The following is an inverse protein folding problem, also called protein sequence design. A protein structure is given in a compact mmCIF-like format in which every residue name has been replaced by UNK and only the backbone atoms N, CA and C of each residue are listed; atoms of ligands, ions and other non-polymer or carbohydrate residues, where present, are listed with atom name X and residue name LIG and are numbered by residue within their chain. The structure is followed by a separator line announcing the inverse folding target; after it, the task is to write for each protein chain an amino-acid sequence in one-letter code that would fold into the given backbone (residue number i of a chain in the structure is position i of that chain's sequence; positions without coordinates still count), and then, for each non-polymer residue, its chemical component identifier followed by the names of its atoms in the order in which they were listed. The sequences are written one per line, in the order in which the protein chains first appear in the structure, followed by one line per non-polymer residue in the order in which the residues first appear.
data_IF_775994798255
#
_entry.id   IF_775994798255
#
_cell.length_a   1.000
_cell.length_b   1.000
_cell.length_c   1.000
_cell.angle_alpha   90.00
_cell.angle_beta   90.00
_cell.angle_gamma   90.00
#
_symmetry.space_group_name_H-M   'P 1'
#
loop_
_entity.id
_entity.type
_entity.pdbx_description
1 polymer ?
#
# COMPACT_ATOMS: atom_id res chain seq x y z
N UNK A 1 27.47 45.66 52.74
CA UNK A 1 26.58 45.50 52.21
C UNK A 1 27.00 46.12 50.49
N UNK A 2 27.77 44.82 49.74
CA UNK A 2 27.71 45.48 47.94
C UNK A 2 28.26 43.85 47.63
N UNK A 3 27.82 43.48 46.65
CA UNK A 3 27.83 43.15 45.08
C UNK A 3 26.85 42.52 44.43
N UNK A 4 26.97 43.91 43.43
CA UNK A 4 26.24 43.54 42.45
C UNK A 4 26.94 42.91 41.53
N UNK A 5 25.52 41.49 40.84
CA UNK A 5 26.39 40.52 39.88
C UNK A 5 25.58 41.13 38.26
N UNK A 6 26.42 41.94 37.91
CA UNK A 6 26.40 42.05 36.32
C UNK A 6 26.39 40.62 35.51
N UNK A 7 25.62 40.41 35.00
CA UNK A 7 25.09 38.96 33.84
C UNK A 7 24.98 40.24 32.54
N UNK A 8 26.48 39.58 31.88
CA UNK A 8 26.58 40.24 30.49
C UNK A 8 26.26 38.72 29.63
N UNK A 9 24.81 39.57 29.16
CA UNK A 9 24.31 38.31 27.77
C UNK A 9 24.29 38.91 26.76
N UNK A 10 25.53 38.16 25.91
CA UNK A 10 26.01 37.92 24.50
C UNK A 10 24.93 38.07 23.73
N UNK A 11 24.69 39.20 23.11
CA UNK A 11 23.10 39.12 22.19
C UNK A 11 23.74 38.81 21.26
N UNK A 12 25.23 38.33 20.64
CA UNK A 12 25.70 37.99 19.03
C UNK A 12 26.28 36.67 19.14
N UNK A 13 24.69 35.78 18.72
CA UNK A 13 25.15 34.83 17.85
C UNK A 13 23.69 34.68 17.67
N UNK A 14 23.05 34.94 17.03
CA UNK A 14 21.96 35.02 15.70
C UNK A 14 21.73 34.02 15.03
N UNK A 15 22.06 32.70 15.37
CA UNK A 15 22.52 31.43 14.41
C UNK A 15 21.48 31.68 13.36
N UNK A 16 22.05 31.88 12.27
CA UNK A 16 21.62 31.66 11.02
C UNK A 16 21.75 30.49 10.15
N UNK A 17 20.75 29.32 10.37
CA UNK A 17 20.78 28.14 10.00
C UNK A 17 20.36 28.74 8.62
N UNK A 18 21.50 27.93 7.58
CA UNK A 18 21.57 28.06 6.52
C UNK A 18 20.52 26.59 5.83
N UNK A 19 19.31 27.06 5.72
CA UNK A 19 18.48 25.88 5.62
C UNK A 19 18.92 25.18 4.15
N UNK A 20 20.04 26.03 3.26
CA UNK A 20 20.05 25.33 1.89
C UNK A 20 21.02 24.07 1.72
N UNK A 21 21.65 23.59 2.87
CA UNK A 21 22.55 22.35 2.89
C UNK A 21 21.29 21.30 3.50
N UNK A 22 20.82 21.57 4.66
CA UNK A 22 19.93 20.68 5.15
C UNK A 22 19.10 19.86 4.05
N UNK A 23 18.59 20.68 3.23
CA UNK A 23 17.21 19.89 2.54
C UNK A 23 18.17 19.41 0.92
N UNK A 24 19.66 19.29 0.83
CA UNK A 24 20.00 18.74 -0.19
C UNK A 24 20.47 17.85 0.47
N UNK A 25 20.96 17.57 1.75
CA UNK A 25 21.19 16.43 2.29
C UNK A 25 20.08 15.31 2.94
N UNK A 26 19.25 16.03 2.86
CA UNK A 26 17.89 15.24 3.30
C UNK A 26 17.62 14.58 2.00
N UNK A 27 17.46 14.89 0.66
CA UNK A 27 17.47 14.70 -0.69
C UNK A 27 18.25 13.64 -1.07
N UNK A 28 19.53 13.70 -0.82
CA UNK A 28 20.89 12.98 -0.94
C UNK A 28 20.26 11.12 -0.14
N UNK A 29 19.75 11.80 1.17
CA UNK A 29 19.51 10.50 1.88
C UNK A 29 18.09 9.37 1.10
N UNK A 30 17.15 10.47 1.06
CA UNK A 30 16.18 9.74 0.39
C UNK A 30 16.08 9.13 -0.58
N UNK A 31 17.37 9.72 -1.61
CA UNK A 31 17.59 9.02 -2.97
C UNK A 31 18.17 7.77 -2.64
N UNK A 32 18.97 7.76 -1.89
CA UNK A 32 20.09 6.78 -1.29
C UNK A 32 18.79 5.61 -0.66
N UNK A 33 17.78 5.81 0.16
CA UNK A 33 17.04 5.28 1.02
C UNK A 33 15.94 4.00 -0.34
N UNK A 34 15.49 5.34 -1.36
CA UNK A 34 14.67 4.48 -2.33
C UNK A 34 15.71 3.78 -3.06
N UNK A 35 16.62 3.91 -3.63
CA UNK A 35 17.49 3.20 -4.28
C UNK A 35 18.24 1.78 -3.67
N UNK A 36 18.34 1.86 -2.47
CA UNK A 36 18.64 0.92 -1.62
C UNK A 36 17.55 -0.17 -1.56
N UNK A 37 16.61 0.17 -1.32
CA UNK A 37 15.47 -0.22 -1.52
C UNK A 37 15.01 -1.03 -2.58
N UNK A 38 15.40 -0.41 -4.03
CA UNK A 38 15.07 -0.98 -5.40
C UNK A 38 16.10 -1.92 -5.27
N UNK A 39 16.64 -2.11 -5.32
CA UNK A 39 18.18 -2.76 -5.60
C UNK A 39 18.04 -4.01 -4.33
N UNK A 40 17.28 -3.92 -3.28
CA UNK A 40 16.85 -4.93 -2.28
C UNK A 40 15.79 -5.87 -2.75
N UNK A 41 14.88 -5.42 -3.20
CA UNK A 41 13.74 -5.73 -4.16
C UNK A 41 14.05 -6.52 -5.24
N UNK A 42 15.41 -6.38 -6.34
CA UNK A 42 15.28 -6.06 -7.77
C UNK A 42 16.38 -8.05 -7.38
N UNK A 43 17.36 -7.53 -5.95
CA UNK A 43 18.27 -9.15 -5.81
C UNK A 43 16.96 -10.07 -4.89
N UNK A 44 16.12 -9.70 -4.42
CA UNK A 44 15.14 -10.91 -3.82
C UNK A 44 14.32 -11.39 -4.72
N UNK A 45 13.71 -10.52 -5.85
CA UNK A 45 12.66 -10.98 -6.75
C UNK A 45 12.84 -12.30 -6.95
N UNK A 46 13.49 -13.49 -7.16
CA UNK A 46 13.50 -14.31 -7.57
C UNK A 46 12.94 -15.96 -6.44
N UNK A 47 13.55 -15.23 -5.15
CA UNK A 47 13.63 -15.67 -4.14
C UNK A 47 11.91 -15.93 -3.11
N UNK A 48 11.84 -14.77 -3.14
CA UNK A 48 10.76 -14.41 -2.11
C UNK A 48 9.28 -14.26 -3.44
N UNK A 49 8.24 -15.29 -2.85
CA UNK A 49 7.16 -15.67 -3.56
C UNK A 49 6.29 -14.47 -3.67
N UNK A 50 5.98 -13.77 -2.92
CA UNK A 50 5.59 -12.23 -3.02
C UNK A 50 6.26 -11.50 -4.43
N UNK A 51 7.30 -11.39 -4.37
CA UNK A 51 8.24 -10.21 -5.43
C UNK A 51 8.05 -11.14 -6.59
N UNK A 52 8.15 -12.54 -6.44
CA UNK A 52 8.13 -13.33 -7.96
C UNK A 52 6.73 -13.09 -8.68
N UNK A 53 5.62 -12.93 -7.63
CA UNK A 53 3.82 -12.59 -8.55
C UNK A 53 4.30 -10.96 -8.64
N UNK A 54 4.83 -10.00 -8.26
CA UNK A 54 4.82 -8.74 -8.91
C UNK A 54 5.45 -8.52 -10.06
N UNK A 55 6.41 -9.62 -10.61
CA UNK A 55 7.82 -9.39 -11.19
C UNK A 55 7.06 -10.40 -12.29
N UNK A 56 6.15 -11.05 -11.72
CA UNK A 56 5.58 -12.49 -13.03
C UNK A 56 4.48 -11.81 -13.79
N UNK A 57 3.73 -12.80 -14.59
CA UNK A 57 2.62 -12.56 -15.42
C UNK A 57 1.37 -11.43 -14.42
N UNK A 58 0.65 -10.24 -14.86
CA UNK A 58 -0.04 -9.77 -13.95
C UNK A 58 -1.35 -10.64 -13.54
N UNK A 59 -1.80 -11.44 -14.40
CA UNK A 59 -2.94 -12.59 -13.35
C UNK A 59 -2.47 -12.83 -12.12
N UNK A 60 -1.30 -13.55 -12.54
CA UNK A 60 -0.65 -14.26 -11.01
C UNK A 60 -0.95 -12.99 -9.91
N UNK A 61 -1.20 -11.77 -9.89
CA UNK A 61 -1.19 -10.69 -8.56
C UNK A 61 -2.83 -11.23 -7.69
N UNK A 62 -3.45 -12.01 -8.32
CA UNK A 62 -4.41 -12.57 -7.50
C UNK A 62 -4.21 -13.54 -6.49
N UNK A 63 -3.06 -14.22 -6.69
CA UNK A 63 -2.78 -14.83 -5.95
C UNK A 63 -1.53 -14.25 -4.60
N UNK A 64 -1.79 -12.96 -4.72
CA UNK A 64 -1.14 -12.28 -3.80
C UNK A 64 -2.12 -12.71 -2.11
N UNK A 65 -1.50 -12.60 -0.89
CA UNK A 65 -2.54 -12.26 0.32
C UNK A 65 -1.65 -11.69 1.24
N UNK A 66 -2.36 -11.37 2.35
CA UNK A 66 -1.82 -10.51 3.58
C UNK A 66 -0.93 -11.25 4.00
N UNK A 67 -0.96 -12.54 4.28
CA UNK A 67 0.14 -13.17 4.90
C UNK A 67 1.42 -13.25 3.89
N UNK A 68 1.46 -13.19 2.64
CA UNK A 68 2.73 -12.68 1.77
C UNK A 68 3.35 -11.87 2.16
N UNK A 69 2.17 -10.72 2.04
CA UNK A 69 3.17 -9.77 2.02
C UNK A 69 3.77 -8.96 3.69
N UNK A 70 2.96 -9.73 4.54
CA UNK A 70 3.51 -9.05 5.90
C UNK A 70 4.65 -9.88 5.84
N UNK A 71 5.29 -11.32 5.50
CA UNK A 71 5.85 -12.01 5.68
C UNK A 71 7.41 -11.32 4.36
N UNK A 72 6.87 -10.67 3.31
CA UNK A 72 7.81 -9.70 2.96
C UNK A 72 8.19 -8.48 3.96
N UNK A 73 7.36 -7.95 4.43
CA UNK A 73 7.80 -6.70 5.64
C UNK A 73 8.54 -6.96 6.74
N UNK A 74 8.06 -8.46 7.26
CA UNK A 74 8.86 -9.20 7.90
C UNK A 74 10.52 -9.28 7.45
N UNK A 75 10.84 -9.69 6.71
CA UNK A 75 12.07 -10.00 5.87
C UNK A 75 12.71 -8.81 6.24
N UNK A 76 12.55 -8.04 4.79
CA UNK A 76 12.66 -6.79 5.07
C UNK A 76 13.17 -6.22 6.25
N UNK A 77 12.40 -6.20 7.51
CA UNK A 77 12.58 -5.13 8.38
C UNK A 77 14.06 -6.23 9.48
N UNK A 78 13.87 -7.41 9.02
CA UNK A 78 15.05 -8.40 9.96
C UNK A 78 16.52 -8.09 9.49
N UNK A 79 16.49 -8.61 7.49
CA UNK A 79 18.01 -7.56 7.06
C UNK A 79 18.33 -6.15 6.98
N UNK A 80 17.48 -5.49 7.11
CA UNK A 80 17.57 -4.12 6.71
C UNK A 80 16.22 -2.99 7.81
N UNK A 81 16.65 -2.88 8.96
CA UNK A 81 15.42 -2.07 9.61
C UNK A 81 15.11 -0.46 8.91
N UNK A 82 15.92 -0.02 8.09
CA UNK A 82 15.32 1.24 7.38
C UNK A 82 15.14 1.02 6.29
N UNK A 83 15.01 -0.38 5.87
CA UNK A 83 14.28 -0.51 4.31
C UNK A 83 12.50 -0.21 4.67
N UNK A 84 12.37 -0.46 6.24
CA UNK A 84 10.72 -0.43 7.07
C UNK A 84 9.61 0.01 5.80
N UNK A 85 8.38 -0.20 5.28
CA UNK A 85 7.46 0.40 4.13
C UNK A 85 7.57 1.51 4.36
N UNK A 86 7.25 2.26 5.56
CA UNK A 86 6.94 3.82 6.11
C UNK A 86 7.84 4.48 5.45
N UNK A 87 9.25 4.14 5.87
CA UNK A 87 10.48 4.78 6.29
C UNK A 87 10.62 5.11 4.80
N UNK A 88 10.78 3.86 3.41
CA UNK A 88 11.06 4.34 2.17
C UNK A 88 10.09 4.94 1.19
N UNK A 89 8.68 5.10 2.21
CA UNK A 89 7.39 5.40 1.25
C UNK A 89 7.75 7.29 1.90
N UNK A 90 7.88 7.88 2.68
CA UNK A 90 8.54 8.80 3.04
C UNK A 90 9.75 9.56 2.52
N UNK A 91 10.49 8.61 1.99
CA UNK A 91 11.90 9.04 1.57
C UNK A 91 11.41 9.32 -0.05
N UNK A 92 9.96 8.99 -0.71
CA UNK A 92 9.18 9.23 -1.96
C UNK A 92 8.93 10.33 -1.99
N UNK A 93 8.20 10.40 -0.72
CA UNK A 93 7.16 12.37 -0.36
C UNK A 93 8.46 13.20 -0.57
N UNK A 94 9.47 12.98 -0.04
CA UNK A 94 10.84 13.68 -0.47
C UNK A 94 11.57 14.09 -1.50
N UNK A 95 11.55 13.04 -2.29
CA UNK A 95 11.86 12.98 -3.44
C UNK A 95 10.61 13.67 -4.66
N UNK A 96 9.39 12.79 -4.49
CA UNK A 96 8.18 13.16 -5.74
C UNK A 96 7.39 13.88 -5.35
N UNK A 97 7.52 14.16 -4.23
CA UNK A 97 5.96 14.94 -3.07
C UNK A 97 5.00 13.62 -3.30
N UNK A 98 4.58 13.56 -2.20
CA UNK A 98 3.06 12.95 -1.94
C UNK A 98 2.11 12.94 -2.70
N UNK A 99 0.93 12.29 -3.33
CA UNK A 99 -0.17 12.73 -3.30
C UNK A 99 -1.32 11.40 -2.44
N UNK A 100 -1.02 11.67 -1.25
CA UNK A 100 -1.79 10.69 -0.26
C UNK A 100 -0.61 9.78 0.77
N UNK A 101 -1.33 9.28 1.42
CA UNK A 101 -0.63 8.51 2.90
C UNK A 101 -1.30 6.88 2.67
N UNK A 102 -0.46 6.29 3.03
CA UNK A 102 -0.71 4.39 2.75
C UNK A 102 -1.78 4.45 3.75
N UNK A 103 -2.62 3.75 4.20
CA UNK A 103 -3.60 3.18 4.73
C UNK A 103 -3.22 2.60 5.97
N UNK A 104 -2.11 1.57 6.20
CA UNK A 104 -0.56 1.25 6.32
C UNK A 104 0.13 0.81 6.12
N UNK A 105 1.10 -0.06 6.77
CA UNK A 105 2.29 -0.42 6.38
C UNK A 105 2.41 -1.60 5.43
N UNK A 106 1.30 -2.42 5.38
CA UNK A 106 1.57 -3.64 4.05
C UNK A 106 0.88 -2.65 3.05
N UNK A 107 -0.07 -2.04 2.80
CA UNK A 107 -0.81 -1.28 1.93
C UNK A 107 0.22 -0.41 0.93
N UNK A 108 1.35 0.24 1.91
CA UNK A 108 2.13 0.88 1.74
C UNK A 108 3.68 0.00 1.03
N UNK A 109 4.08 -1.20 1.63
CA UNK A 109 4.41 -1.65 0.94
C UNK A 109 4.20 -2.72 -0.45
N UNK A 110 3.57 -2.68 -0.47
CA UNK A 110 2.82 -3.28 -2.26
C UNK A 110 2.59 -1.89 -2.83
N UNK A 111 2.63 -0.63 -2.42
CA UNK A 111 2.50 0.35 -3.34
C UNK A 111 3.52 0.96 -4.00
N UNK A 112 4.94 0.85 -2.79
CA UNK A 112 6.25 0.84 -3.40
C UNK A 112 6.76 -0.47 -4.03
N UNK A 113 6.47 -1.92 -4.05
CA UNK A 113 6.73 -2.58 -5.17
C UNK A 113 6.25 -2.30 -6.55
N UNK A 114 5.20 -2.05 -6.78
CA UNK A 114 4.73 -1.84 -7.84
C UNK A 114 4.96 -0.46 -8.47
N UNK A 115 5.68 0.72 -7.56
CA UNK A 115 6.57 1.49 -8.04
C UNK A 115 7.99 0.68 -8.59
N UNK A 116 8.80 0.51 -7.90
CA UNK A 116 9.87 -0.28 -8.27
C UNK A 116 9.79 -1.21 -9.13
N UNK A 117 8.51 -2.27 -8.82
CA UNK A 117 8.91 -3.20 -10.25
C UNK A 117 7.98 -2.45 -11.86
N UNK A 118 7.64 -1.51 -11.95
CA UNK A 118 7.55 -0.65 -12.77
C UNK A 118 5.98 -0.65 -13.69
N UNK A 119 4.91 -1.11 -12.59
CA UNK A 119 3.73 -1.36 -12.65
C UNK A 119 3.04 -0.13 -12.73
N UNK A 120 2.97 0.82 -11.43
CA UNK A 120 2.65 2.32 -10.99
C UNK A 120 4.11 3.08 -11.65
N UNK A 121 3.98 4.23 -12.35
CA UNK A 121 4.45 4.57 -12.88
C UNK A 121 5.18 6.19 -11.76
N UNK A 122 4.28 6.58 -11.16
CA UNK A 122 4.25 7.10 -9.80
C UNK A 122 4.07 6.33 -8.63
N UNK A 123 4.43 6.61 -6.99
CA UNK A 123 4.22 6.69 -6.18
C UNK A 123 2.45 6.51 -5.81
N UNK A 124 1.71 5.03 -5.92
CA UNK A 124 0.20 5.43 -5.39
C UNK A 124 -0.41 5.19 -4.26
N UNK A 125 -1.00 5.75 -3.57
CA UNK A 125 -1.59 4.67 -2.69
C UNK A 125 -2.39 3.93 -2.89
N UNK A 126 -2.38 2.56 -2.62
CA UNK A 126 -3.03 1.14 -2.83
C UNK A 126 -4.36 1.20 -2.83
N UNK A 127 -5.42 1.95 -2.13
CA UNK A 127 -6.62 2.21 -2.33
C UNK A 127 -7.15 3.16 -3.41
N UNK A 128 -6.10 3.89 -3.71
CA UNK A 128 -6.49 4.52 -4.86
C UNK A 128 -6.61 3.75 -6.16
N UNK A 129 -5.23 2.66 -6.50
CA UNK A 129 -4.98 1.65 -7.24
C UNK A 129 -6.57 1.04 -7.42
N UNK A 130 -6.85 -0.18 -5.85
CA UNK A 130 -8.08 -0.54 -6.35
C UNK A 130 -9.54 0.59 -6.29
N UNK A 131 -9.68 1.61 -5.80
CA UNK A 131 -10.86 2.13 -6.24
C UNK A 131 -10.79 2.29 -7.96
N UNK A 132 -9.89 2.99 -8.02
CA UNK A 132 -9.88 2.80 -10.17
C UNK A 132 -10.41 1.68 -10.70
N UNK A 133 -9.48 0.72 -9.77
CA UNK A 133 -9.65 -1.03 -10.75
C UNK A 133 -10.99 -1.33 -10.49
N UNK A 134 -11.43 -1.01 -9.16
CA UNK A 134 -12.74 -1.50 -9.11
C UNK A 134 -13.87 -0.55 -10.13
N UNK A 135 -13.86 0.94 -10.07
CA UNK A 135 -14.57 1.51 -11.01
C UNK A 135 -14.76 0.90 -12.25
N UNK A 136 -13.20 0.35 -12.76
CA UNK A 136 -13.13 0.11 -14.38
C UNK A 136 -14.05 -1.31 -14.31
N UNK A 137 -13.66 -2.23 -13.32
CA UNK A 137 -14.47 -3.64 -13.57
C UNK A 137 -15.99 -3.46 -13.12
N UNK A 138 -16.15 -2.50 -12.66
CA UNK A 138 -18.21 -2.34 -12.06
C UNK A 138 -18.53 -2.20 -14.08
N UNK A 139 -17.93 -1.15 -14.42
CA UNK A 139 -18.17 -0.26 -15.56
C UNK A 139 -18.35 -1.71 -16.67
N UNK A 140 -17.35 -2.02 -16.92
CA UNK A 140 -17.46 -3.36 -17.63
C UNK A 140 -18.51 -4.58 -17.17
N UNK A 141 -18.66 -4.67 -16.11
CA UNK A 141 -19.65 -5.61 -15.80
C UNK A 141 -21.22 -4.88 -16.28
N UNK A 142 -21.43 -3.91 -15.89
CA UNK A 142 -22.88 -2.88 -15.86
C UNK A 142 -23.03 -2.47 -17.44
N UNK A 143 -21.58 -2.87 -18.12
CA UNK A 143 -21.91 -2.03 -19.81
C UNK A 143 -22.55 -3.79 -20.49
N UNK A 144 -22.35 -4.94 -20.04
CA UNK A 144 -23.50 -6.19 -20.89
C UNK A 144 -24.69 -6.46 -19.91
N UNK A 145 -25.02 -7.95 -20.54
CA UNK A 145 -26.44 -8.07 -19.62
C UNK A 145 -26.36 -7.77 -18.10
N UNK A 146 -25.41 -8.75 -17.57
CA UNK A 146 -25.49 -8.26 -16.16
C UNK A 146 -25.72 -7.22 -15.30
N UNK A 147 -26.96 -7.22 -14.47
CA UNK A 147 -26.89 -5.65 -13.66
C UNK A 147 -26.95 -6.13 -12.41
N UNK A 148 -26.05 -5.68 -10.98
CA UNK A 148 -25.90 -5.81 -10.37
C UNK A 148 -26.63 -5.09 -9.55
N UNK A 149 -27.48 -5.76 -8.25
CA UNK A 149 -28.78 -4.93 -7.66
C UNK A 149 -28.03 -4.37 -6.69
N UNK A 150 -28.76 -3.17 -5.76
CA UNK A 150 -28.24 -2.29 -4.89
C UNK A 150 -27.20 -3.43 -3.92
N UNK A 151 -27.51 -4.26 -3.04
CA UNK A 151 -27.30 -5.12 -2.27
C UNK A 151 -25.88 -5.77 -2.68
N UNK A 152 -25.98 -6.74 -3.96
CA UNK A 152 -24.43 -7.07 -4.75
C UNK A 152 -23.85 -5.73 -4.49
N UNK A 153 -24.10 -4.54 -5.13
CA UNK A 153 -23.29 -3.61 -5.13
C UNK A 153 -22.72 -3.51 -3.98
N UNK A 154 -23.49 -3.32 -2.83
CA UNK A 154 -22.92 -2.95 -1.37
C UNK A 154 -21.77 -4.36 -0.96
N UNK A 155 -22.13 -5.07 -1.35
CA UNK A 155 -21.54 -6.23 -1.12
C UNK A 155 -20.05 -6.34 -2.08
N UNK A 156 -20.06 -5.86 -3.20
CA UNK A 156 -18.97 -6.06 -4.11
C UNK A 156 -17.82 -4.51 -3.37
N UNK A 157 -18.57 -3.44 -2.62
CA UNK A 157 -17.90 -2.59 -1.64
C UNK A 157 -17.25 -2.83 -1.01
N UNK A 158 -17.77 -3.45 -0.06
CA UNK A 158 -17.04 -3.94 1.17
C UNK A 158 -16.05 -5.09 0.90
N UNK A 159 -16.09 -5.90 -0.15
CA UNK A 159 -15.24 -7.05 -0.89
C UNK A 159 -13.68 -5.90 -1.24
N UNK A 160 -14.01 -4.88 -2.12
CA UNK A 160 -13.22 -3.73 -2.58
C UNK A 160 -12.48 -3.22 -1.14
N UNK A 161 -13.28 -2.29 -0.77
CA UNK A 161 -12.73 -1.72 0.56
C UNK A 161 -12.09 -2.73 1.43
N UNK A 162 -12.34 -4.06 1.83
CA UNK A 162 -11.25 -4.96 2.44
C UNK A 162 -10.19 -5.10 1.36
N UNK A 163 -9.89 -5.72 0.58
CA UNK A 163 -8.53 -5.58 -0.09
C UNK A 163 -8.32 -4.71 -1.10
N UNK A 164 -8.14 -3.44 -0.65
CA UNK A 164 -7.71 -1.81 -0.51
C UNK A 164 -7.09 -1.98 1.53
N UNK A 165 -7.30 -2.83 2.06
CA UNK A 165 -6.73 -2.73 3.15
C UNK A 165 -5.83 -3.88 3.94
N UNK A 166 -5.94 -4.98 3.28
CA UNK A 166 -5.71 -6.22 3.80
C UNK A 166 -5.14 -6.77 2.13
N UNK A 167 -4.69 -6.22 0.86
CA UNK A 167 -4.06 -6.71 -0.40
C UNK A 167 -4.73 -7.60 -1.10
N UNK A 168 -5.75 -8.79 -0.45
CA UNK A 168 -6.68 -9.67 -1.20
C UNK A 168 -7.89 -9.81 0.37
N UNK A 169 -8.71 -10.77 -0.98
CA UNK A 169 -9.95 -11.36 0.34
C UNK A 169 -9.73 -13.05 -0.30
N UNK A 170 -10.08 -13.61 0.61
CA UNK A 170 -10.32 -14.83 0.74
C UNK A 170 -11.89 -15.38 1.55
N UNK A 171 -12.34 -16.42 0.99
CA UNK A 171 -13.47 -17.07 1.19
C UNK A 171 -13.85 -16.73 2.81
N UNK A 172 -12.85 -17.19 3.63
CA UNK A 172 -12.91 -17.41 5.05
C UNK A 172 -12.56 -16.31 5.53
N UNK A 173 -12.35 -15.12 5.23
CA UNK A 173 -12.65 -13.73 5.35
C UNK A 173 -13.91 -12.91 5.78
N UNK A 174 -14.58 -13.84 4.90
CA UNK A 174 -16.15 -13.60 5.48
C UNK A 174 -17.24 -14.14 6.54
N UNK A 175 -15.90 -14.39 7.28
CA UNK A 175 -16.51 -15.05 8.45
C UNK A 175 -15.94 -13.89 9.85
N UNK A 176 -15.79 -12.78 9.38
CA UNK A 176 -15.00 -12.23 9.75
C UNK A 176 -15.53 -10.49 9.66
N UNK A 177 -15.64 -9.96 10.79
CA UNK A 177 -16.38 -8.01 10.39
C UNK A 177 -15.14 -7.65 9.42
N UNK A 178 -16.03 -6.51 8.34
CA UNK A 178 -17.46 -6.17 8.30
C UNK A 178 -18.74 -7.23 7.79
N UNK A 179 -17.65 -8.55 7.22
CA UNK A 179 -19.12 -9.04 6.95
C UNK A 179 -20.02 -10.00 7.72
N UNK A 180 -19.77 -10.29 8.37
CA UNK A 180 -20.52 -11.26 9.18
C UNK A 180 -21.74 -10.26 9.93
N UNK A 181 -21.48 -8.74 10.01
CA UNK A 181 -22.09 -7.73 10.47
C UNK A 181 -23.43 -7.97 9.45
N UNK A 182 -23.02 -8.24 8.02
CA UNK A 182 -24.14 -8.46 7.19
C UNK A 182 -24.77 -9.58 6.29
N UNK A 183 -24.23 -10.52 7.40
CA UNK A 183 -24.38 -12.03 7.47
C UNK A 183 -23.86 -13.08 6.72
N UNK A 184 -22.32 -12.49 6.55
CA UNK A 184 -21.22 -13.46 6.08
C UNK A 184 -20.71 -13.99 5.09
N UNK A 185 -20.67 -15.22 4.72
CA UNK A 185 -20.58 -16.45 3.55
C UNK A 185 -22.00 -16.57 3.12
N UNK A 186 -22.76 -16.70 4.38
CA UNK A 186 -24.41 -17.31 4.09
C UNK A 186 -24.86 -15.75 3.02
N UNK A 187 -24.57 -14.93 3.85
CA UNK A 187 -25.06 -13.82 2.59
C UNK A 187 -24.78 -13.28 1.54
N UNK A 188 -23.34 -13.69 0.96
CA UNK A 188 -22.59 -14.06 0.01
C UNK A 188 -23.14 -15.02 -1.31
N UNK A 189 -23.72 -16.33 -0.92
CA UNK A 189 -23.66 -17.18 -1.60
C UNK A 189 -25.08 -16.87 -1.51
N UNK A 190 -26.25 -16.10 -0.37
CA UNK A 190 -27.84 -15.60 -1.14
C UNK A 190 -27.27 -14.84 -2.55
N UNK A 191 -26.52 -13.98 -2.39
CA UNK A 191 -26.65 -12.78 -3.45
C UNK A 191 -25.91 -13.36 -4.84
N UNK A 192 -24.72 -14.21 -4.79
CA UNK A 192 -23.90 -14.77 -5.70
C UNK A 192 -24.53 -16.08 -5.92
N UNK A 193 -24.84 -16.91 -5.47
CA UNK A 193 -25.24 -18.03 -5.53
C UNK A 193 -23.97 -18.99 -6.08
N UNK A 194 -23.66 -19.76 -7.14
CA UNK A 194 -22.59 -20.57 -7.50
C UNK A 194 -21.44 -19.18 -7.99
N UNK A 195 -21.81 -18.08 -8.09
CA UNK A 195 -20.61 -17.41 -8.93
C UNK A 195 -19.45 -16.55 -7.58
N UNK A 196 -20.23 -17.44 -6.22
CA UNK A 196 -19.57 -15.93 -5.18
C UNK A 196 -17.95 -16.63 -5.30
N UNK A 197 -17.34 -17.58 -5.84
CA UNK A 197 -16.05 -17.62 -5.60
C UNK A 197 -15.28 -17.13 -7.09
N UNK A 198 -16.22 -17.22 -8.20
CA UNK A 198 -15.52 -16.27 -9.04
C UNK A 198 -15.53 -14.71 -8.67
N UNK A 199 -16.57 -14.49 -8.48
CA UNK A 199 -16.56 -13.34 -7.92
C UNK A 199 -15.45 -12.47 -7.26
N UNK A 200 -14.52 -13.35 -6.04
CA UNK A 200 -13.84 -13.47 -5.37
C UNK A 200 -12.07 -13.49 -6.05
N UNK A 201 -12.28 -14.29 -6.56
CA UNK A 201 -10.92 -14.35 -7.89
C UNK A 201 -11.25 -12.89 -9.06
N UNK A 202 -12.20 -12.88 -9.62
CA UNK A 202 -11.97 -11.89 -10.22
C UNK A 202 -11.76 -10.40 -9.66
N UNK A 203 -12.06 -10.28 -8.46
CA UNK A 203 -12.23 -9.18 -7.95
C UNK A 203 -10.95 -9.35 -7.33
N UNK A 204 -10.09 -10.15 -6.59
CA UNK A 204 -8.52 -10.00 -6.19
C UNK A 204 -7.77 -9.60 -7.62
N UNK A 205 -7.82 -10.29 -8.89
CA UNK A 205 -7.21 -10.17 -9.90
C UNK A 205 -7.56 -8.41 -10.44
N UNK A 206 -8.83 -8.65 -10.74
CA UNK A 206 -9.01 -7.13 -11.79
C UNK A 206 -8.27 -6.13 -10.22
N UNK A 207 -8.72 -5.71 -8.98
CA UNK A 207 -8.07 -4.87 -8.92
C UNK A 207 -6.71 -4.73 -7.89
N UNK A 208 -5.79 -5.94 -7.99
CA UNK A 208 -4.52 -6.25 -7.92
C UNK A 208 -3.48 -5.51 -9.28
N UNK A 209 -4.41 -5.63 -10.43
CA UNK A 209 -3.97 -4.97 -11.92
C UNK A 209 -3.44 -4.21 -11.88
#
# INVERSE_FOLDING_TARGET
MRKVHEQLIDTINIDKVTASGWEKESKDKAQELVTTFADWIAAHKDEITALQIFYGQPYRRRELTYKMIRELADVIIADKPFLAPLSVWHAYEVLEGANGQPKNELTALVSLIRKVAGIDAALIPYDKTVDKNFQDWVFRKQAGPLKFTEEQMKWLRMLKDHIAASVSVAIDDLDYTPFVEDGGRGKMWQLFGNDMESIINELNEALAA
#
